data_IF_906215693222
#
_entry.id   IF_906215693222
#
_cell.length_a   1.000
_cell.length_b   1.000
_cell.length_c   1.000
_cell.angle_alpha   90.00
_cell.angle_beta   90.00
_cell.angle_gamma   90.00
#
_symmetry.space_group_name_H-M   'P 1'
#
loop_
_entity.id
_entity.type
_entity.pdbx_description
1 polymer ?
#
# COMPACT_ATOMS: atom_id res chain seq x y z
N UNK A 1 21.55 -3.20 0.98
CA UNK A 1 21.29 -2.37 0.57
C UNK A 1 20.90 -1.19 1.28
N UNK A 2 21.31 0.34 1.13
CA UNK A 2 20.69 1.22 1.99
C UNK A 2 19.43 1.72 1.66
N UNK A 3 18.52 1.83 2.42
CA UNK A 3 17.09 2.00 2.26
C UNK A 3 17.65 3.78 2.31
N UNK A 4 17.35 4.44 1.37
CA UNK A 4 17.28 6.22 1.29
C UNK A 4 15.83 6.72 1.27
N UNK A 5 14.76 5.77 0.17
CA UNK A 5 13.87 6.44 0.67
C UNK A 5 12.59 5.19 0.97
N UNK A 6 11.48 6.14 1.04
CA UNK A 6 10.46 5.51 2.20
C UNK A 6 9.21 6.83 1.53
N UNK A 7 7.81 5.76 1.40
CA UNK A 7 6.69 6.47 0.76
C UNK A 7 5.57 5.74 1.22
N UNK A 8 4.45 6.34 1.19
CA UNK A 8 2.77 5.88 1.53
C UNK A 8 2.26 6.43 1.10
N UNK A 9 1.23 5.16 0.27
CA UNK A 9 -0.06 5.45 -0.48
C UNK A 9 -0.93 4.97 0.25
N UNK A 10 -2.05 5.15 -0.74
CA UNK A 10 -3.62 4.70 0.26
C UNK A 10 -4.84 5.45 -0.19
N UNK A 11 -5.76 4.83 -0.63
CA UNK A 11 -6.81 5.61 -0.75
C UNK A 11 -7.44 6.92 -0.09
N UNK A 12 -7.06 6.99 1.16
CA UNK A 12 -7.22 7.56 2.23
C UNK A 12 -6.32 9.11 2.01
N UNK A 13 -5.14 9.03 1.35
CA UNK A 13 -4.29 9.66 1.07
C UNK A 13 -4.64 11.06 0.47
N UNK A 14 -3.72 12.00 0.03
CA UNK A 14 -3.75 12.96 -0.43
C UNK A 14 -4.10 12.97 -2.30
N UNK A 15 -3.80 11.98 -2.13
CA UNK A 15 -3.51 11.77 -4.19
C UNK A 15 -4.59 10.38 -4.48
N UNK A 16 -4.71 10.13 -5.78
CA UNK A 16 -5.87 9.50 -5.50
C UNK A 16 -4.99 8.27 -5.46
N UNK A 17 -6.25 6.66 -5.89
CA UNK A 17 -6.12 5.93 -5.84
C UNK A 17 -6.47 4.75 -6.33
N UNK A 18 -6.57 3.83 -7.15
CA UNK A 18 -7.32 2.88 -7.85
C UNK A 18 -7.36 1.72 -7.24
N UNK A 19 -6.56 1.55 -6.01
CA UNK A 19 -7.15 0.62 -5.00
C UNK A 19 -7.61 0.84 -3.78
N UNK A 20 -7.68 0.01 -2.98
CA UNK A 20 -8.57 -0.05 -1.71
C UNK A 20 -7.64 -0.06 -0.66
N UNK A 21 -6.30 0.07 -1.05
CA UNK A 21 -5.48 -0.08 0.51
C UNK A 21 -5.33 0.81 0.84
N UNK A 22 -5.68 0.58 2.57
CA UNK A 22 -5.79 1.87 3.97
C UNK A 22 -4.05 2.70 3.49
N UNK A 23 -3.55 1.50 3.73
CA UNK A 23 -1.93 2.25 3.75
C UNK A 23 -0.77 1.22 2.84
N UNK A 24 0.12 1.54 1.50
CA UNK A 24 1.09 1.01 1.62
C UNK A 24 2.32 2.02 1.58
N UNK A 25 3.20 1.25 2.38
CA UNK A 25 4.40 1.62 2.85
C UNK A 25 5.68 1.20 1.98
N UNK A 26 6.49 1.63 1.08
CA UNK A 26 7.64 0.95 0.58
C UNK A 26 8.84 1.82 1.26
N UNK A 27 10.00 0.76 1.16
CA UNK A 27 11.24 0.96 1.19
C UNK A 27 11.73 1.11 0.12
N UNK A 28 12.52 1.96 -0.06
CA UNK A 28 13.50 1.74 -1.73
C UNK A 28 14.79 2.56 -1.29
N UNK A 29 15.44 1.88 -2.50
CA UNK A 29 17.17 2.79 -2.49
C UNK A 29 16.59 4.37 -2.85
N UNK A 30 15.39 5.13 -3.06
CA UNK A 30 15.47 6.66 -2.94
C UNK A 30 13.69 6.86 -3.26
N UNK A 31 13.79 8.08 -2.95
CA UNK A 31 12.45 9.04 -2.32
C UNK A 31 11.09 8.31 -3.92
N UNK A 32 12.20 8.35 -5.17
CA UNK A 32 11.46 8.08 -6.40
C UNK A 32 10.96 6.96 -6.52
N UNK A 33 11.67 6.42 -6.20
CA UNK A 33 11.66 4.71 -6.11
C UNK A 33 10.61 4.40 -5.24
N UNK A 34 10.74 4.44 -4.48
CA UNK A 34 9.84 4.68 -3.16
C UNK A 34 8.14 4.80 -3.32
N UNK A 35 8.25 6.24 -3.81
CA UNK A 35 6.82 6.81 -4.58
C UNK A 35 6.10 5.62 -5.64
N UNK A 36 7.14 5.63 -6.59
CA UNK A 36 6.38 5.04 -7.89
C UNK A 36 5.51 3.89 -7.01
N UNK A 37 6.75 2.72 -6.61
CA UNK A 37 6.21 1.46 -6.21
C UNK A 37 5.30 1.32 -4.93
N UNK A 38 5.18 2.34 -4.18
CA UNK A 38 3.82 2.25 -3.34
C UNK A 38 2.79 3.07 -4.02
N UNK A 39 2.75 3.46 -5.03
CA UNK A 39 1.26 3.30 -5.86
C UNK A 39 0.46 2.66 -6.80
N UNK A 40 1.54 1.96 -7.07
CA UNK A 40 1.68 1.11 -8.05
C UNK A 40 0.77 -0.40 -7.20
N UNK A 41 1.66 -0.34 -6.58
CA UNK A 41 1.14 -1.42 -5.22
C UNK A 41 -0.31 -1.23 -4.61
N UNK A 42 -0.54 -0.22 -3.78
CA UNK A 42 -1.50 0.27 -3.39
C UNK A 42 -2.93 0.17 -4.34
N UNK A 43 -2.38 0.42 -5.61
CA UNK A 43 -3.53 0.32 -6.73
C UNK A 43 -3.74 -1.48 -6.92
N UNK A 44 -2.93 -1.86 -7.04
CA UNK A 44 -2.97 -3.45 -6.60
C UNK A 44 -3.46 -4.11 -6.10
N UNK A 45 -3.95 -3.69 -4.93
CA UNK A 45 -4.62 -4.10 -3.19
C UNK A 45 -6.11 -3.82 -3.87
N UNK A 46 -6.61 -4.80 -4.43
CA UNK A 46 -7.91 -4.26 -4.97
C UNK A 46 -9.57 -5.66 -5.32
N UNK A 47 -10.07 -5.64 -5.07
CA UNK A 47 -11.53 -6.45 -5.45
C UNK A 47 -12.38 -5.84 -5.64
N UNK A 48 -13.18 -6.41 -6.72
CA UNK A 48 -14.72 -5.99 -6.76
C UNK A 48 -15.74 -6.40 -5.67
N UNK A 49 -16.12 -4.99 -5.25
CA UNK A 49 -17.34 -5.51 -4.00
C UNK A 49 -17.99 -4.11 -4.31
N UNK A 50 -19.25 -4.50 -3.78
CA UNK A 50 -20.20 -3.14 -4.19
C UNK A 50 -20.11 -2.13 -2.60
N UNK A 51 -20.00 -2.86 -2.03
CA UNK A 51 -18.88 -1.51 -0.66
C UNK A 51 -17.89 -0.81 -0.89
N UNK A 52 -16.96 -1.25 -2.33
CA UNK A 52 -16.15 0.08 -3.27
C UNK A 52 -16.46 0.82 -3.65
N UNK A 53 -16.66 2.13 -3.32
CA UNK A 53 -17.45 3.32 -4.39
C UNK A 53 -16.20 3.41 -4.97
N UNK A 54 -16.69 4.17 -6.38
CA UNK A 54 -15.87 5.03 -7.12
C UNK A 54 -16.31 5.78 -7.76
N UNK A 55 -15.48 6.72 -8.02
CA UNK A 55 -15.92 7.95 -8.96
C UNK A 55 -14.92 8.48 -9.69
N UNK A 56 -15.33 9.15 -10.98
CA UNK A 56 -14.54 9.53 -11.78
C UNK A 56 -13.67 11.04 -11.20
N UNK A 57 -12.61 10.95 -10.85
CA UNK A 57 -11.26 11.63 -10.25
C UNK A 57 -11.56 12.96 -10.70
N UNK A 58 -12.15 13.45 -12.03
CA UNK A 58 -12.52 15.12 -12.25
C UNK A 58 -14.19 15.04 -11.57
N UNK A 59 -14.88 14.61 -10.90
CA UNK A 59 -15.74 14.40 -10.09
C UNK A 59 -16.05 14.97 -9.00
N UNK A 60 -14.66 14.53 -8.13
CA UNK A 60 -13.82 14.77 -7.11
C UNK A 60 -13.24 15.83 -6.84
N UNK A 61 -12.51 16.38 -8.02
CA UNK A 61 -11.46 17.19 -7.91
C UNK A 61 -11.56 17.20 -9.68
N UNK A 62 -11.43 19.14 -9.64
CA UNK A 62 -11.53 19.35 -11.27
C UNK A 62 -10.40 19.60 -11.96
N UNK A 63 -9.33 19.70 -11.33
CA UNK A 63 -7.76 19.48 -11.68
C UNK A 63 -6.88 18.11 -11.34
N UNK A 64 -7.52 17.50 -11.77
CA UNK A 64 -6.54 16.25 -11.97
C UNK A 64 -5.98 15.33 -13.20
N UNK A 65 -4.86 14.75 -13.28
CA UNK A 65 -4.48 14.58 -14.08
C UNK A 65 -5.28 13.18 -14.60
N UNK A 66 -5.89 12.61 -13.62
CA UNK A 66 -6.67 11.14 -13.93
C UNK A 66 -7.54 11.27 -14.59
N UNK A 67 -8.46 12.54 -15.20
CA UNK A 67 -9.86 13.22 -15.80
C UNK A 67 -11.07 12.21 -15.14
N UNK A 68 -11.36 11.29 -15.82
CA UNK A 68 -12.19 10.69 -16.15
C UNK A 68 -12.30 9.16 -15.32
N UNK A 69 -11.11 8.68 -15.04
CA UNK A 69 -10.80 7.43 -14.43
C UNK A 69 -11.57 7.32 -13.04
N UNK A 70 -12.09 6.05 -12.87
CA UNK A 70 -12.72 5.84 -11.44
C UNK A 70 -11.34 5.62 -10.96
N UNK A 71 -11.65 6.39 -9.38
CA UNK A 71 -10.70 6.22 -8.41
C UNK A 71 -11.77 6.00 -7.02
N UNK A 72 -11.18 4.81 -5.70
CA UNK A 72 -11.75 5.06 -4.79
C UNK A 72 -12.36 6.22 -3.86
N UNK A 73 -13.37 6.38 -3.65
CA UNK A 73 -13.45 7.67 -2.56
C UNK A 73 -14.53 7.07 -1.22
N UNK A 74 -14.66 5.47 -1.47
CA UNK A 74 -15.26 5.08 0.06
C UNK A 74 -15.19 3.48 -0.02
N UNK A 75 -14.38 2.97 0.82
CA UNK A 75 -14.05 1.45 1.01
C UNK A 75 -15.23 1.31 2.56
N UNK A 76 -16.21 0.21 2.44
CA UNK A 76 -17.15 -0.16 3.43
C UNK A 76 -16.47 -0.97 3.67
N UNK A 77 -16.90 -1.81 4.83
CA UNK A 77 -16.49 -3.32 5.46
C UNK A 77 -16.50 -4.06 4.29
N UNK A 78 -15.07 -4.90 4.13
CA UNK A 78 -15.28 -6.07 3.18
C UNK A 78 -15.32 -7.34 3.92
N UNK A 79 -15.60 -9.08 3.55
CA UNK A 79 -15.24 -9.92 4.07
C UNK A 79 -13.98 -10.14 4.06
N UNK A 80 -13.57 -11.01 5.22
CA UNK A 80 -12.49 -11.44 5.37
C UNK A 80 -11.51 -12.11 4.04
N UNK A 81 -12.31 -13.17 3.72
CA UNK A 81 -11.97 -13.39 2.77
C UNK A 81 -11.16 -12.28 1.35
N UNK A 82 -12.13 -11.32 0.93
CA UNK A 82 -11.73 -10.58 0.19
C UNK A 82 -10.63 -9.62 0.63
N UNK A 83 -10.94 -8.96 1.91
CA UNK A 83 -9.21 -8.46 2.29
C UNK A 83 -7.86 -9.43 2.43
N UNK A 84 -8.03 -10.40 2.65
CA UNK A 84 -6.87 -11.53 2.41
C UNK A 84 -7.00 -11.25 0.77
N UNK A 85 -8.06 -11.80 -0.35
CA UNK A 85 -7.18 -11.69 -1.54
C UNK A 85 -7.25 -10.14 -2.20
N UNK A 86 -7.89 -9.20 -1.83
CA UNK A 86 -6.82 -7.78 -2.32
C UNK A 86 -5.35 -7.78 -1.70
N UNK A 87 -5.12 -7.95 -0.37
CA UNK A 87 -3.81 -7.76 0.24
C UNK A 87 -3.16 -8.95 -0.40
N UNK A 88 -3.15 -9.88 -1.16
CA UNK A 88 -2.23 -11.02 -1.67
C UNK A 88 -2.61 -10.42 -2.70
N UNK A 89 -3.26 -9.74 -4.02
CA UNK A 89 -3.05 -9.34 -4.78
C UNK A 89 -2.07 -7.76 -4.63
N UNK A 90 -2.16 -7.29 -4.29
CA UNK A 90 -0.98 -6.20 -3.79
C UNK A 90 0.00 -6.71 -3.25
N UNK A 91 0.34 -8.02 -2.40
CA UNK A 91 1.73 -8.97 -1.94
C UNK A 91 1.91 -9.08 -3.27
N UNK A 92 1.81 -9.91 -4.17
CA UNK A 92 2.25 -10.57 -5.80
C UNK A 92 2.97 -9.00 -6.43
N UNK A 93 2.26 -8.11 -6.32
CA UNK A 93 3.22 -6.67 -6.87
C UNK A 93 4.26 -6.38 -6.66
N UNK A 94 4.03 -6.19 -5.04
CA UNK A 94 5.59 -5.75 -4.04
C UNK A 94 6.23 -7.57 -4.29
N UNK A 95 6.40 -8.45 -4.35
CA UNK A 95 7.07 -9.26 -4.55
C UNK A 95 7.79 -9.27 -5.94
N UNK A 96 7.13 -8.92 -6.76
CA UNK A 96 7.92 -8.71 -8.62
C UNK A 96 8.74 -8.03 -8.16
N UNK A 97 8.34 -6.51 -7.69
CA UNK A 97 9.00 -5.80 -7.61
C UNK A 97 9.97 -5.48 -6.83
N UNK A 98 10.55 -6.43 -5.74
CA UNK A 98 11.33 -7.23 -4.83
C UNK A 98 12.58 -7.90 -5.49
N UNK A 99 11.71 -8.91 -6.38
CA UNK A 99 12.59 -9.65 -7.45
C UNK A 99 13.58 -8.77 -8.15
N UNK A 100 12.75 -8.01 -8.98
CA UNK A 100 13.17 -7.09 -9.85
C UNK A 100 14.55 -6.15 -9.11
N UNK A 101 14.83 -5.94 -7.82
CA UNK A 101 15.54 -5.41 -7.28
C UNK A 101 14.57 -3.63 -7.39
N UNK A 102 13.47 -3.36 -7.62
CA UNK A 102 12.85 -2.27 -7.25
C UNK A 102 12.93 -1.82 -6.04
N UNK A 103 12.19 -2.45 -4.87
CA UNK A 103 12.31 -2.40 -3.97
C UNK A 103 13.05 -3.15 -2.89
N UNK A 104 12.81 -2.96 -1.61
CA UNK A 104 13.77 -3.38 -0.48
C UNK A 104 12.49 -4.24 0.44
N UNK A 105 11.17 -3.85 0.46
CA UNK A 105 10.28 -3.92 1.26
C UNK A 105 9.08 -3.30 1.41
N UNK A 106 7.77 -3.48 1.76
CA UNK A 106 6.55 -3.15 2.13
C UNK A 106 5.58 -4.01 3.29
N UNK A 107 4.79 -2.65 3.63
CA UNK A 107 4.24 -2.93 4.75
C UNK A 107 2.47 -2.46 3.57
N UNK A 108 1.76 -3.62 3.78
CA UNK A 108 0.31 -3.43 3.32
C UNK A 108 -0.59 -3.50 4.55
N UNK A 109 -1.41 -2.24 4.21
CA UNK A 109 -2.86 -2.15 5.47
C UNK A 109 -3.72 -2.09 4.63
N UNK A 110 -5.26 -2.99 5.22
CA UNK A 110 -6.35 -3.07 4.90
C UNK A 110 -7.50 -3.43 5.47
N UNK A 111 -8.39 -2.92 6.35
CA UNK A 111 -9.05 -3.08 7.60
C UNK A 111 -8.65 -3.64 8.99
N UNK A 112 -7.67 -3.50 8.87
CA UNK A 112 -6.78 -3.83 10.15
C UNK A 112 -6.13 -5.13 10.19
N UNK A 113 -6.27 -5.46 8.74
CA UNK A 113 -4.95 -6.35 8.49
C UNK A 113 -3.66 -5.78 8.22
N UNK A 114 -2.62 -6.66 7.68
CA UNK A 114 -1.49 -6.30 7.50
C UNK A 114 -0.61 -7.19 6.85
N UNK A 115 0.49 -6.88 5.44
CA UNK A 115 0.78 -8.16 4.93
C UNK A 115 2.32 -7.21 4.73
N UNK A 116 3.52 -7.76 5.46
CA UNK A 116 4.69 -7.31 4.91
C UNK A 116 5.41 -8.30 4.28
N UNK A 117 6.35 -7.95 3.66
CA UNK A 117 6.95 -8.29 2.61
C UNK A 117 8.58 -7.58 2.38
N UNK A 118 9.48 -8.13 1.71
CA UNK A 118 11.23 -8.44 1.59
C UNK A 118 11.34 -7.90 3.15
N UNK A 119 12.53 -7.26 2.96
CA UNK A 119 13.37 -6.96 4.43
C UNK A 119 13.31 -6.21 5.11
N UNK A 120 11.73 -5.80 5.43
CA UNK A 120 11.05 -5.17 6.33
C UNK A 120 11.06 -5.48 7.68
N UNK A 121 11.28 -7.00 7.89
CA UNK A 121 11.85 -7.41 9.06
C UNK A 121 12.88 -7.21 9.51
N UNK A 122 14.18 -7.09 8.73
CA UNK A 122 15.02 -7.46 8.93
C UNK A 122 16.09 -6.45 8.94
N UNK A 123 15.23 -4.90 7.95
CA UNK A 123 16.03 -3.93 8.25
C UNK A 123 16.88 -3.14 9.40
N UNK A 124 18.27 -3.10 9.23
CA UNK A 124 18.81 -2.26 9.91
C UNK A 124 18.28 -1.21 10.21
N UNK A 125 17.83 -1.51 12.39
CA UNK A 125 17.27 0.18 12.29
C UNK A 125 17.89 0.75 12.88
N UNK A 126 18.57 1.26 12.57
CA UNK A 126 19.62 2.65 13.34
C UNK A 126 18.59 3.32 14.34
N UNK A 127 19.13 3.57 15.31
CA UNK A 127 18.88 3.73 16.31
C UNK A 127 17.40 3.86 16.96
N UNK A 128 16.47 2.40 16.26
CA UNK A 128 15.39 2.55 16.94
C UNK A 128 14.20 3.30 15.85
N UNK A 129 14.23 3.75 14.63
CA UNK A 129 13.41 4.13 14.11
C UNK A 129 13.03 3.82 13.30
N UNK A 130 13.58 2.23 13.00
CA UNK A 130 12.98 1.67 12.43
C UNK A 130 11.68 0.58 12.74
N UNK A 131 11.67 0.61 13.78
CA UNK A 131 10.66 0.23 14.53
C UNK A 131 9.45 0.28 14.29
N UNK A 132 9.09 1.98 13.90
CA UNK A 132 7.44 1.83 13.54
C UNK A 132 6.42 0.56 12.47
N UNK A 133 7.00 0.75 11.56
CA UNK A 133 6.58 -0.08 10.60
C UNK A 133 6.83 -1.62 11.30
N UNK A 134 7.81 -2.18 11.52
CA UNK A 134 7.68 -3.09 12.51
C UNK A 134 6.55 -3.49 13.84
N UNK A 135 6.83 -2.41 14.31
CA UNK A 135 6.03 -2.70 15.81
C UNK A 135 4.35 -2.29 15.51
N UNK A 136 3.91 -1.74 14.35
CA UNK A 136 2.77 -1.72 13.85
C UNK A 136 2.30 -3.21 13.39
N UNK A 137 3.18 -4.03 12.19
CA UNK A 137 2.97 -5.30 11.71
C UNK A 137 3.55 -6.37 12.92
N UNK A 138 3.83 -6.16 13.52
CA UNK A 138 3.62 -7.49 14.94
C UNK A 138 2.74 -7.17 16.19
N UNK A 139 2.37 -6.05 16.44
CA UNK A 139 0.81 -5.72 16.84
C UNK A 139 -0.42 -6.50 16.05
N UNK A 140 -0.36 -6.74 14.72
CA UNK A 140 -1.37 -6.44 13.79
C UNK A 140 -1.74 -8.05 13.89
N UNK A 141 -0.30 -8.71 13.76
CA UNK A 141 0.44 -10.02 13.98
C UNK A 141 -0.50 -10.82 15.50
N UNK A 142 -0.65 -9.68 16.54
CA UNK A 142 -0.88 -10.23 17.71
C UNK A 142 -2.27 -10.06 17.82
N UNK A 143 -2.97 -9.46 17.14
CA UNK A 143 -3.65 -8.79 17.45
C UNK A 143 -4.86 -9.76 16.70
N UNK A 144 -4.26 -10.31 15.86
CA UNK A 144 -5.06 -10.98 14.82
C UNK A 144 -5.29 -12.62 15.15
#
# INVERSE_FOLDING_TARGET
>A
MPVSGIATSGWRGRSFSLGIADSVTVLARSAAQADAAATMIANAVNVNHPAVERAPANSVKDDTDLGARLVTVNVGALPPELRAQALNNGRAQAQEYIERGLIIGAALALQNEWRTIGSLHTAPLAAGHQFTLESAAADQRLAA
#
